data_IF_377884751713
#
_entry.id   IF_377884751713
#
_cell.length_a   1.000
_cell.length_b   1.000
_cell.length_c   1.000
_cell.angle_alpha   90.00
_cell.angle_beta   90.00
_cell.angle_gamma   90.00
#
_symmetry.space_group_name_H-M   'P 1'
#
loop_
_entity.id
_entity.type
_entity.pdbx_description
1 polymer ?
#
# COMPACT_ATOMS: atom_id res chain seq x y z
N UNK A 1 13.12 1.42 12.25
CA UNK A 1 11.99 0.77 11.85
C UNK A 1 10.82 1.63 11.26
N UNK A 2 10.64 1.38 10.39
CA UNK A 2 9.15 2.11 9.14
C UNK A 2 7.91 1.08 9.42
N UNK A 3 6.40 1.51 9.35
CA UNK A 3 5.65 1.03 8.87
C UNK A 3 5.41 1.60 7.61
N UNK A 4 5.02 0.82 6.83
CA UNK A 4 4.46 1.62 5.67
C UNK A 4 2.60 0.70 5.15
N UNK A 5 1.66 2.00 5.01
CA UNK A 5 0.36 1.80 4.93
C UNK A 5 -0.09 2.73 4.48
N UNK A 6 -1.30 3.15 5.04
CA UNK A 6 -2.73 4.45 4.18
C UNK A 6 -1.53 5.33 4.32
N UNK A 7 -1.44 6.27 3.44
CA UNK A 7 -1.09 7.79 3.95
C UNK A 7 -1.82 8.68 4.35
N UNK A 8 -1.18 9.69 5.14
CA UNK A 8 -2.04 10.26 5.93
C UNK A 8 -2.99 9.89 7.55
N UNK A 9 -2.88 8.99 7.66
CA UNK A 9 -3.38 8.24 8.54
C UNK A 9 -2.62 7.92 10.22
N UNK A 10 -3.70 8.09 11.16
CA UNK A 10 -3.02 7.88 12.65
C UNK A 10 -3.34 6.60 13.29
N UNK A 11 -2.54 5.62 13.51
CA UNK A 11 -3.17 4.55 13.98
C UNK A 11 -2.85 4.88 15.89
N UNK A 12 -4.01 4.20 16.41
CA UNK A 12 -3.36 4.13 17.89
C UNK A 12 -3.07 2.89 18.28
N UNK A 13 -1.99 2.96 18.99
CA UNK A 13 -0.94 1.62 20.26
C UNK A 13 -1.25 1.79 21.63
N UNK A 14 -1.10 0.86 21.85
CA UNK A 14 -0.39 1.12 23.60
C UNK A 14 0.30 1.99 23.89
N UNK A 15 1.15 1.54 23.11
CA UNK A 15 2.60 2.63 23.04
C UNK A 15 2.31 4.72 22.42
N UNK A 16 1.28 4.85 22.11
CA UNK A 16 0.95 5.96 21.62
C UNK A 16 0.76 5.82 20.24
N UNK A 17 0.29 7.35 19.24
CA UNK A 17 0.18 7.38 18.38
C UNK A 17 1.07 7.43 17.75
N UNK A 18 0.59 6.58 16.33
CA UNK A 18 1.55 6.31 15.12
C UNK A 18 1.25 7.47 14.02
N UNK A 19 1.75 8.22 13.56
CA UNK A 19 0.86 8.78 12.53
C UNK A 19 1.80 8.76 11.07
N UNK A 20 0.88 8.27 9.96
CA UNK A 20 1.73 7.54 8.68
C UNK A 20 1.72 8.70 8.02
N UNK A 21 2.87 9.36 7.27
CA UNK A 21 3.00 10.82 6.12
C UNK A 21 2.31 10.49 4.96
N UNK A 22 2.24 11.37 4.43
CA UNK A 22 1.94 11.55 2.99
C UNK A 22 2.24 10.21 1.81
N UNK A 23 3.14 10.14 2.48
CA UNK A 23 3.74 9.26 1.45
C UNK A 23 3.64 7.71 2.20
N UNK A 24 2.83 7.64 2.95
CA UNK A 24 2.30 6.08 3.34
C UNK A 24 3.12 5.77 4.18
N UNK A 25 4.63 6.23 5.35
CA UNK A 25 5.35 5.84 5.97
C UNK A 25 5.35 6.59 7.15
N UNK A 26 5.72 5.81 8.20
CA UNK A 26 6.01 6.36 9.67
C UNK A 26 7.21 5.57 10.47
N UNK A 27 7.78 6.32 10.75
CA UNK A 27 8.29 5.85 11.66
C UNK A 27 8.30 5.50 12.78
N UNK A 28 8.13 4.06 13.42
CA UNK A 28 7.94 3.51 14.66
C UNK A 28 8.95 3.08 15.40
N UNK A 29 8.69 3.29 16.85
CA UNK A 29 9.41 2.33 17.83
C UNK A 29 9.36 0.81 17.75
N UNK A 30 10.34 -0.46 18.31
CA UNK A 30 10.18 -1.51 18.42
C UNK A 30 8.76 -2.15 18.64
N UNK A 31 8.70 -1.44 20.15
CA UNK A 31 7.61 -1.78 21.06
C UNK A 31 6.35 -1.46 20.10
N UNK A 32 6.12 -0.32 19.20
CA UNK A 32 5.11 -0.54 18.58
C UNK A 32 4.74 -1.09 17.52
N UNK A 33 5.94 -1.60 17.06
CA UNK A 33 6.41 -2.39 15.49
C UNK A 33 6.02 -4.33 15.93
N UNK A 34 5.91 -4.16 17.25
CA UNK A 34 6.02 -5.93 17.72
C UNK A 34 4.15 -5.84 17.62
N UNK A 35 3.04 -4.32 18.08
CA UNK A 35 1.92 -5.00 18.68
C UNK A 35 1.12 -4.20 17.46
N UNK A 36 2.01 -3.75 16.18
CA UNK A 36 1.34 -3.54 15.20
C UNK A 36 1.18 -5.24 13.96
N UNK A 37 2.68 -5.44 13.99
CA UNK A 37 3.00 -7.09 13.67
C UNK A 37 1.56 -8.30 13.87
N UNK A 38 1.22 -8.05 14.70
CA UNK A 38 0.59 -8.77 15.74
C UNK A 38 -0.67 -8.29 14.63
N UNK A 39 -1.27 -7.36 14.93
CA UNK A 39 -2.47 -7.04 14.05
C UNK A 39 -2.58 -7.30 12.65
N UNK A 40 -1.40 -7.16 11.99
CA UNK A 40 -1.85 -7.32 10.76
C UNK A 40 -1.90 -8.89 10.07
N UNK A 41 -0.81 -9.87 11.48
CA UNK A 41 -0.66 -11.10 11.21
C UNK A 41 -2.69 -11.61 11.17
N UNK A 42 -3.17 -10.77 12.38
CA UNK A 42 -4.27 -11.39 12.38
C UNK A 42 -5.35 -10.70 11.63
N UNK A 43 -5.07 -9.90 10.76
CA UNK A 43 -5.56 -9.27 9.23
C UNK A 43 -6.33 -8.21 9.61
N UNK A 44 -6.46 -7.37 10.93
CA UNK A 44 -6.82 -6.51 11.55
C UNK A 44 -6.65 -5.26 10.91
N UNK A 45 -5.19 -5.26 10.68
CA UNK A 45 -4.37 -3.99 9.57
C UNK A 45 -3.96 -4.51 8.09
N UNK A 46 -5.25 -4.47 7.60
CA UNK A 46 -4.92 -5.19 5.64
C UNK A 46 -4.15 -3.97 4.94
N UNK A 47 -3.45 -4.44 4.28
CA UNK A 47 -2.57 -3.54 3.58
C UNK A 47 -1.37 -2.46 4.85
N UNK A 48 -1.25 -2.46 5.76
CA UNK A 48 0.08 -2.28 6.33
C UNK A 48 0.93 -3.49 6.44
N UNK A 49 1.88 -2.85 6.45
CA UNK A 49 3.54 -3.95 6.08
C UNK A 49 4.81 -3.10 7.07
N UNK A 50 5.62 -3.58 7.98
CA UNK A 50 6.88 -2.74 8.73
C UNK A 50 7.73 -3.50 7.92
N UNK A 51 9.12 -2.25 7.62
CA UNK A 51 9.86 -2.32 7.52
C UNK A 51 10.79 -2.24 7.83
N UNK A 52 12.38 -3.40 8.19
CA UNK A 52 13.20 -3.56 9.42
C UNK A 52 14.59 -2.78 8.40
N UNK A 53 14.44 -1.87 7.47
CA UNK A 53 15.55 -1.54 6.32
C UNK A 53 15.57 0.15 6.71
N UNK A 54 16.69 0.01 7.96
CA UNK A 54 17.88 1.17 8.11
C UNK A 54 19.02 0.48 7.23
N UNK A 55 18.92 -0.53 6.74
CA UNK A 55 19.86 -1.40 6.10
C UNK A 55 20.02 -0.34 4.29
N UNK A 56 20.49 0.57 3.77
CA UNK A 56 21.11 1.00 2.98
C UNK A 56 19.88 1.67 2.18
N UNK A 57 20.17 3.00 2.40
CA UNK A 57 20.05 4.21 1.48
C UNK A 57 19.43 3.66 -0.32
N UNK A 58 18.69 3.81 -0.79
CA UNK A 58 17.80 3.70 -2.31
C UNK A 58 16.42 3.86 -1.92
N UNK A 59 16.46 5.12 -2.66
CA UNK A 59 14.60 5.88 -2.40
C UNK A 59 14.10 5.12 -3.82
N UNK A 60 13.31 3.77 -3.53
CA UNK A 60 12.54 3.06 -4.04
C UNK A 60 10.99 3.98 -4.40
N UNK A 61 11.14 4.81 -5.12
CA UNK A 61 9.90 5.72 -5.73
C UNK A 61 9.38 4.06 -6.92
N UNK A 62 8.09 4.21 -6.65
CA UNK A 62 7.33 3.93 -7.92
C UNK A 62 6.11 3.34 -7.50
N UNK A 63 4.83 4.02 -7.23
CA UNK A 63 3.58 3.36 -6.97
C UNK A 63 3.27 2.73 -8.45
N UNK A 64 3.39 1.26 -8.17
CA UNK A 64 2.91 0.06 -8.85
C UNK A 64 1.39 0.27 -9.60
N UNK A 65 1.11 0.98 -10.18
CA UNK A 65 -0.52 1.24 -10.41
C UNK A 65 -0.74 -0.06 -11.23
N UNK A 66 -1.01 -1.28 -9.98
CA UNK A 66 -1.70 -2.58 -10.92
C UNK A 66 -3.56 -2.60 -10.69
N UNK A 67 -4.42 -1.62 -11.49
CA UNK A 67 -4.93 -1.44 -11.19
C UNK A 67 -5.73 -2.18 -12.07
N UNK A 68 -5.83 -3.65 -11.98
CA UNK A 68 -6.48 -4.52 -12.89
C UNK A 68 -8.23 -4.23 -13.12
N UNK A 69 -8.65 -3.56 -14.13
CA UNK A 69 -10.11 -3.62 -15.08
C UNK A 69 -9.80 -5.10 -15.65
N UNK A 70 -10.48 -6.46 -15.22
CA UNK A 70 -11.02 -7.41 -15.67
C UNK A 70 -12.02 -7.01 -16.65
N UNK A 71 -12.09 -7.86 -18.17
CA UNK A 71 -13.16 -8.16 -18.97
C UNK A 71 -14.49 -7.28 -18.83
N UNK A 72 -14.44 -6.87 -20.21
CA UNK A 72 -15.87 -6.66 -20.95
C UNK A 72 -15.85 -7.49 -22.69
N UNK A 73 -16.03 -8.84 -22.45
CA UNK A 73 -16.04 -9.29 -24.20
C UNK A 73 -16.98 -8.70 -24.41
N UNK A 74 -17.52 -8.31 -25.33
CA UNK A 74 -18.59 -8.21 -26.33
C UNK A 74 -18.12 -7.94 -27.79
N UNK A 75 -18.55 -9.13 -28.74
CA UNK A 75 -18.68 -9.04 -30.16
C UNK A 75 -19.37 -7.82 -30.60
N UNK A 76 -18.61 -7.24 -31.60
CA UNK A 76 -19.59 -6.97 -32.75
C UNK A 76 -18.70 -6.68 -34.23
N UNK A 77 -18.63 -7.61 -35.00
CA UNK A 77 -18.04 -7.83 -36.16
C UNK A 77 -18.53 -6.66 -37.55
N UNK A 78 -17.75 -6.08 -37.98
CA UNK A 78 -17.75 -5.91 -39.72
C UNK A 78 -16.89 -4.96 -40.27
N UNK A 79 -16.16 -5.45 -41.28
CA UNK A 79 -15.21 -5.25 -42.61
C UNK A 79 -15.74 -3.89 -42.72
N UNK A 80 -15.09 -2.85 -43.85
CA UNK A 80 -15.21 -1.94 -44.17
C UNK A 80 -15.60 -1.43 -45.41
N UNK A 81 -15.91 -0.39 -45.70
CA UNK A 81 -16.76 0.12 -47.03
C UNK A 81 -16.82 1.14 -46.97
N UNK A 82 -15.44 1.40 -48.24
CA UNK A 82 -15.01 3.16 -48.85
C UNK A 82 -15.84 3.64 -50.00
N UNK A 83 -16.41 3.73 -49.68
CA UNK A 83 -17.07 4.86 -51.49
C UNK A 83 -18.56 5.75 -51.07
N UNK A 84 -18.23 6.81 -50.86
CA UNK A 84 -19.06 7.85 -52.03
C UNK A 84 -18.21 8.98 -51.87
#
# INVERSE_FOLDING_TARGET
MKLIGEPNTTLSTPHGMVHVNRNGIAEISSAQADFINERIEAGSLPGYSLNDQDAEDKPEAEPEKSGGKTNKKAVVEQSPDPSA
#
